data_IF_036595828322
#
_entry.id   IF_036595828322
#
_cell.length_a   1.000
_cell.length_b   1.000
_cell.length_c   1.000
_cell.angle_alpha   90.00
_cell.angle_beta   90.00
_cell.angle_gamma   90.00
#
_symmetry.space_group_name_H-M   'P 1'
#
loop_
_entity.id
_entity.type
_entity.pdbx_description
1 polymer ?
#
# COMPACT_ATOMS: atom_id res chain seq x y z
N UNK A 1 26.14 20.22 -8.98
CA UNK A 1 26.12 20.01 -10.19
C UNK A 1 25.81 18.88 -10.65
N UNK A 2 24.89 18.22 -10.92
CA UNK A 2 24.44 17.08 -11.13
C UNK A 2 24.81 16.40 -13.15
N UNK A 3 25.45 15.44 -13.36
CA UNK A 3 26.21 14.67 -14.11
C UNK A 3 24.94 15.20 -15.09
N UNK A 4 25.08 15.55 -16.25
CA UNK A 4 24.35 16.28 -17.61
C UNK A 4 23.68 15.08 -18.13
N UNK A 5 23.58 13.58 -17.22
CA UNK A 5 22.60 12.84 -17.92
C UNK A 5 21.40 12.11 -17.97
N UNK A 6 20.80 12.54 -16.76
CA UNK A 6 19.72 12.48 -16.25
C UNK A 6 18.64 13.88 -16.92
N UNK A 7 18.46 14.12 -18.38
CA UNK A 7 17.65 14.76 -18.82
C UNK A 7 17.19 14.23 -19.84
N UNK A 8 17.29 12.47 -20.19
CA UNK A 8 17.01 11.57 -21.13
C UNK A 8 15.61 11.12 -20.65
N UNK A 9 14.71 10.91 -20.87
CA UNK A 9 13.60 9.87 -20.72
C UNK A 9 13.94 8.28 -20.75
N UNK A 10 14.47 7.86 -19.65
CA UNK A 10 15.01 6.52 -19.07
C UNK A 10 14.12 5.29 -18.62
N UNK A 11 13.13 6.10 -18.83
CA UNK A 11 11.58 4.74 -18.55
C UNK A 11 12.11 3.45 -19.65
N UNK A 12 11.89 2.33 -18.25
CA UNK A 12 12.30 0.93 -18.65
C UNK A 12 10.41 0.72 -18.55
N UNK A 13 10.64 -0.35 -19.70
CA UNK A 13 9.51 -0.92 -20.56
C UNK A 13 8.82 -2.58 -20.24
N UNK A 14 7.71 -2.85 -19.86
CA UNK A 14 7.61 -3.98 -20.42
C UNK A 14 6.57 -4.42 -21.29
N UNK A 15 6.49 -5.15 -22.46
CA UNK A 15 5.81 -4.77 -23.91
C UNK A 15 4.82 -6.03 -23.39
N UNK A 16 3.60 -5.82 -23.52
CA UNK A 16 2.66 -6.82 -24.17
C UNK A 16 1.96 -6.97 -25.36
N UNK A 17 2.28 -8.47 -25.52
CA UNK A 17 1.08 -8.29 -27.03
C UNK A 17 0.09 -9.12 -26.61
N UNK A 18 -1.38 -8.33 -26.37
CA UNK A 18 -2.26 -8.74 -26.48
C UNK A 18 -3.36 -9.09 -28.00
N UNK A 19 -3.94 -10.48 -27.42
CA UNK A 19 -5.18 -10.72 -28.29
C UNK A 19 -6.51 -10.11 -27.91
N UNK A 20 -7.45 -9.82 -28.65
CA UNK A 20 -8.81 -8.99 -28.03
C UNK A 20 -8.95 -10.53 -27.33
N UNK A 21 -9.66 -10.23 -26.31
CA UNK A 21 -10.76 -10.87 -25.90
C UNK A 21 -10.80 -10.39 -24.16
N UNK A 22 -11.97 -10.90 -23.53
CA UNK A 22 -12.34 -10.95 -22.39
C UNK A 22 -11.16 -11.24 -21.61
N UNK A 23 -10.53 -12.43 -21.37
CA UNK A 23 -10.10 -13.32 -20.23
C UNK A 23 -8.61 -12.51 -20.97
N UNK A 24 -7.92 -12.22 -21.84
CA UNK A 24 -7.05 -11.58 -21.99
C UNK A 24 -6.67 -9.64 -21.51
N UNK A 25 -8.02 -9.44 -21.86
CA UNK A 25 -8.01 -7.96 -20.91
C UNK A 25 -7.61 -8.19 -19.45
N UNK A 26 -8.29 -9.08 -18.52
CA UNK A 26 -8.51 -9.00 -17.23
C UNK A 26 -6.78 -9.63 -16.68
N UNK A 27 -6.17 -10.83 -17.58
CA UNK A 27 -4.55 -10.79 -17.18
C UNK A 27 -3.62 -9.55 -17.78
N UNK A 28 -4.11 -8.57 -18.73
CA UNK A 28 -3.33 -7.73 -19.05
C UNK A 28 -3.07 -6.59 -18.04
N UNK A 29 -4.56 -6.84 -17.22
CA UNK A 29 -4.63 -5.46 -16.42
C UNK A 29 -3.87 -6.02 -14.95
N UNK A 30 -3.97 -6.99 -14.52
CA UNK A 30 -3.67 -7.60 -13.95
C UNK A 30 -1.40 -7.81 -14.06
N UNK A 31 -1.29 -7.92 -15.31
CA UNK A 31 0.35 -8.07 -15.55
C UNK A 31 0.49 -5.92 -15.27
N UNK A 32 -0.25 -5.28 -16.11
CA UNK A 32 0.20 -3.71 -15.90
C UNK A 32 0.32 -3.27 -14.02
N UNK A 33 -0.96 -4.24 -13.53
CA UNK A 33 -0.53 -3.62 -12.21
C UNK A 33 0.42 -4.33 -11.68
N UNK A 34 0.68 -5.59 -11.96
CA UNK A 34 2.01 -6.48 -11.17
C UNK A 34 3.29 -5.25 -11.87
N UNK A 35 3.57 -5.33 -12.59
CA UNK A 35 4.90 -4.80 -13.34
C UNK A 35 5.40 -3.60 -12.79
N UNK A 36 3.92 -2.68 -13.27
CA UNK A 36 3.74 -1.06 -12.81
C UNK A 36 4.22 -1.11 -11.53
N UNK A 37 3.97 -1.32 -10.68
CA UNK A 37 3.38 -1.45 -8.68
C UNK A 37 4.84 -1.92 -8.10
N UNK A 38 5.12 -3.25 -9.04
CA UNK A 38 6.10 -4.40 -7.72
C UNK A 38 7.36 -3.78 -8.79
N UNK A 39 7.90 -3.37 -10.02
CA UNK A 39 8.68 -3.23 -10.98
C UNK A 39 8.95 -2.08 -11.25
N UNK A 40 8.12 -0.98 -11.20
CA UNK A 40 8.36 0.34 -11.84
C UNK A 40 8.43 0.51 -13.39
N UNK A 41 7.72 -0.71 -13.81
CA UNK A 41 7.81 -0.77 -15.43
C UNK A 41 6.90 0.00 -16.25
N UNK A 42 7.32 0.61 -17.12
CA UNK A 42 5.93 1.93 -18.12
C UNK A 42 5.36 0.36 -19.14
N UNK A 43 4.44 0.37 -19.25
CA UNK A 43 3.68 -0.61 -20.00
C UNK A 43 2.81 -0.41 -21.19
N UNK A 44 3.71 -1.26 -22.67
CA UNK A 44 3.06 -1.09 -23.86
C UNK A 44 2.55 -1.83 -23.94
N UNK A 45 1.31 -1.82 -24.52
CA UNK A 45 -0.07 -2.73 -25.11
C UNK A 45 -0.08 -2.52 -27.02
N UNK A 46 0.40 -3.95 -27.18
CA UNK A 46 0.18 -3.53 -28.89
C UNK A 46 -0.72 -4.84 -29.27
N UNK A 47 -1.10 -5.39 -30.03
CA UNK A 47 -2.12 -6.06 -30.62
C UNK A 47 -1.63 -6.99 -31.90
N UNK A 48 -0.33 -6.89 -32.50
CA UNK A 48 -0.16 -7.45 -33.27
C UNK A 48 1.53 -7.35 -33.05
N UNK A 49 1.90 -8.48 -33.37
CA UNK A 49 3.54 -8.80 -33.18
C UNK A 49 4.13 -7.73 -34.35
N UNK A 50 3.99 -7.47 -35.25
CA UNK A 50 4.56 -6.49 -36.26
C UNK A 50 4.98 -5.39 -35.09
N UNK A 51 3.64 -4.37 -34.92
CA UNK A 51 4.20 -3.47 -34.10
C UNK A 51 4.84 -3.81 -32.54
N UNK A 52 4.82 -5.23 -32.22
CA UNK A 52 5.78 -5.33 -31.27
C UNK A 52 6.61 -5.19 -31.54
N UNK A 53 7.36 -6.01 -32.86
CA UNK A 53 8.80 -6.35 -33.55
C UNK A 53 9.02 -4.57 -33.45
N UNK A 54 8.42 -3.72 -34.04
CA UNK A 54 8.81 -2.40 -34.33
C UNK A 54 9.04 -1.41 -33.16
N UNK A 55 8.43 -1.76 -31.93
CA UNK A 55 8.57 -1.45 -30.60
C UNK A 55 10.18 -1.92 -29.90
N UNK A 56 10.07 -2.69 -30.14
CA UNK A 56 11.72 -3.63 -29.58
C UNK A 56 12.52 -3.05 -29.98
N UNK A 57 12.71 -2.54 -31.51
CA UNK A 57 13.61 -1.90 -32.39
C UNK A 57 13.87 -0.38 -31.74
N UNK A 58 13.10 -0.04 -31.60
CA UNK A 58 12.29 1.72 -30.92
C UNK A 58 13.00 1.61 -29.71
N UNK A 59 12.98 0.70 -29.09
CA UNK A 59 13.02 0.84 -27.20
C UNK A 59 13.94 -0.06 -26.84
N UNK A 60 14.47 -0.53 -28.11
CA UNK A 60 15.95 -2.13 -27.72
C UNK A 60 16.20 -2.03 -26.10
N UNK A 61 17.45 -1.43 -25.92
CA UNK A 61 17.77 -1.45 -24.49
C UNK A 61 17.13 -0.94 -23.15
N UNK A 62 16.11 -0.68 -23.00
CA UNK A 62 15.28 -0.20 -22.51
C UNK A 62 13.58 -1.02 -22.22
N UNK A 63 13.55 -2.43 -23.07
CA UNK A 63 12.81 -3.31 -22.87
C UNK A 63 13.24 -4.21 -22.03
N UNK A 64 12.55 -4.58 -20.39
CA UNK A 64 12.96 -5.06 -19.99
C UNK A 64 12.20 -6.84 -19.89
N UNK A 65 11.23 -6.85 -20.67
CA UNK A 65 10.31 -8.17 -20.81
C UNK A 65 9.46 -7.94 -21.84
N UNK A 66 8.84 -9.09 -21.84
CA UNK A 66 8.02 -9.16 -23.42
C UNK A 66 6.97 -10.18 -23.03
N UNK A 67 5.46 -9.99 -23.02
CA UNK A 67 4.67 -10.92 -22.82
C UNK A 67 3.70 -11.22 -23.97
N UNK A 68 3.42 -12.39 -24.20
CA UNK A 68 2.21 -12.42 -25.09
C UNK A 68 1.04 -13.33 -25.06
N UNK A 69 -0.11 -12.43 -24.66
CA UNK A 69 -1.24 -13.28 -24.07
C UNK A 69 -2.22 -13.18 -25.43
N UNK A 70 -2.97 -14.67 -25.77
CA UNK A 70 -3.25 -15.26 -26.51
C UNK A 70 -4.24 -16.44 -26.13
N UNK A 71 -5.24 -16.72 -26.85
CA UNK A 71 -6.03 -18.11 -27.02
C UNK A 71 -6.10 -18.86 -28.12
N UNK A 72 -4.99 -18.17 -29.45
CA UNK A 72 -4.70 -18.88 -30.91
C UNK A 72 -3.64 -19.72 -30.38
N UNK A 73 -3.10 -20.41 -31.37
CA UNK A 73 -2.38 -21.15 -32.25
C UNK A 73 -1.18 -20.41 -32.66
N UNK A 74 0.19 -20.48 -31.99
CA UNK A 74 0.84 -19.45 -32.89
C UNK A 74 1.87 -20.55 -33.86
N UNK A 75 1.31 -20.14 -35.28
CA UNK A 75 1.70 -21.11 -36.13
C UNK A 75 3.17 -21.02 -36.80
N UNK A 76 4.18 -20.31 -36.27
CA UNK A 76 5.55 -20.20 -36.25
C UNK A 76 6.51 -19.53 -35.53
N UNK A 77 7.87 -19.91 -34.57
CA UNK A 77 8.64 -19.23 -34.05
C UNK A 77 8.68 -17.83 -34.48
N UNK A 78 8.88 -17.83 -35.71
CA UNK A 78 9.22 -16.22 -36.31
C UNK A 78 8.24 -15.15 -35.99
N UNK A 79 7.30 -15.28 -35.76
CA UNK A 79 6.21 -14.43 -35.29
C UNK A 79 6.77 -14.53 -33.28
N UNK A 80 7.83 -14.99 -32.93
CA UNK A 80 8.17 -14.87 -31.64
C UNK A 80 9.39 -14.79 -31.19
N UNK A 81 10.44 -15.43 -32.04
CA UNK A 81 11.63 -15.15 -31.77
C UNK A 81 12.09 -13.76 -31.71
N UNK A 82 11.48 -12.51 -32.67
CA UNK A 82 11.81 -10.70 -32.55
C UNK A 82 12.18 -10.26 -30.80
N UNK A 83 10.70 -10.99 -30.54
CA UNK A 83 10.48 -10.15 -28.92
C UNK A 83 11.20 -10.87 -27.76
N UNK A 84 12.47 -11.72 -27.68
CA UNK A 84 13.21 -12.58 -26.93
C UNK A 84 14.60 -11.88 -27.11
N UNK A 85 15.03 -11.39 -28.43
CA UNK A 85 16.13 -10.85 -28.73
C UNK A 85 17.19 -11.72 -28.30
N UNK A 86 17.22 -13.11 -28.89
CA UNK A 86 17.87 -14.02 -28.46
C UNK A 86 18.36 -14.77 -27.24
N UNK A 87 17.44 -14.16 -26.29
CA UNK A 87 17.39 -14.95 -24.96
C UNK A 87 17.62 -13.11 -23.93
N UNK A 88 18.28 -12.13 -24.47
CA UNK A 88 18.65 -10.93 -23.80
C UNK A 88 17.47 -10.23 -22.99
N UNK A 89 15.90 -10.72 -24.01
CA UNK A 89 14.60 -10.09 -22.81
C UNK A 89 14.00 -11.50 -22.66
N UNK A 90 13.69 -11.28 -21.42
CA UNK A 90 12.79 -12.73 -20.88
C UNK A 90 11.24 -12.82 -21.50
N UNK A 91 11.01 -13.62 -22.32
CA UNK A 91 9.64 -13.47 -23.00
C UNK A 91 8.58 -14.18 -22.16
N UNK A 92 7.24 -14.31 -21.76
CA UNK A 92 6.57 -14.81 -21.95
C UNK A 92 5.29 -15.25 -22.20
N UNK A 93 4.54 -16.38 -22.47
CA UNK A 93 4.34 -16.83 -23.27
C UNK A 93 2.50 -17.41 -22.27
N UNK A 94 1.35 -16.58 -22.13
CA UNK A 94 0.49 -16.79 -21.31
C UNK A 94 -0.52 -16.90 -22.60
N UNK A 95 -0.99 -18.35 -22.50
CA UNK A 95 -1.42 -19.36 -23.34
C UNK A 95 -2.71 -20.08 -22.52
N UNK A 96 -4.18 -20.48 -23.19
CA UNK A 96 -4.58 -21.33 -22.64
C UNK A 96 -3.96 -22.70 -22.23
N UNK A 97 -4.10 -23.67 -21.32
CA UNK A 97 -3.70 -24.71 -20.90
C UNK A 97 -3.29 -26.12 -21.63
N UNK A 98 -4.51 -26.41 -23.09
CA UNK A 98 -4.45 -27.08 -24.05
C UNK A 98 -3.33 -26.68 -25.03
N UNK A 99 -2.54 -24.94 -24.42
CA UNK A 99 -1.73 -25.11 -26.01
C UNK A 99 -0.54 -24.79 -25.43
N UNK A 100 -0.34 -24.88 -24.21
CA UNK A 100 1.22 -25.10 -23.54
C UNK A 100 2.14 -25.97 -24.14
N UNK A 101 1.83 -27.02 -23.98
CA UNK A 101 2.91 -28.24 -24.58
C UNK A 101 3.36 -27.86 -26.16
N UNK A 102 2.46 -27.77 -26.70
CA UNK A 102 3.14 -27.38 -28.34
C UNK A 102 3.82 -26.06 -27.99
N UNK A 103 3.63 -24.99 -27.64
CA UNK A 103 4.14 -24.06 -27.64
C UNK A 103 5.78 -24.04 -27.40
N UNK A 104 5.86 -24.76 -26.08
CA UNK A 104 7.28 -25.62 -25.36
C UNK A 104 7.79 -25.93 -26.73
N UNK A 105 7.10 -26.90 -27.79
CA UNK A 105 7.89 -27.44 -28.20
C UNK A 105 8.21 -26.39 -29.66
N UNK A 106 8.07 -25.95 -30.07
CA UNK A 106 7.89 -24.62 -31.27
C UNK A 106 9.39 -23.76 -30.45
N UNK A 107 8.89 -23.36 -29.20
CA UNK A 107 10.29 -22.76 -28.40
C UNK A 107 11.02 -23.30 -28.15
N UNK A 108 11.60 -24.69 -28.23
CA UNK A 108 12.64 -25.48 -27.15
C UNK A 108 14.02 -25.26 -27.63
N UNK A 109 14.20 -23.85 -28.14
CA UNK A 109 15.24 -23.94 -28.82
C UNK A 109 16.16 -22.18 -28.44
N UNK A 110 14.35 -21.57 -27.62
CA UNK A 110 14.61 -20.44 -27.28
C UNK A 110 15.24 -20.61 -26.08
N UNK A 111 16.21 -19.26 -25.77
CA UNK A 111 16.45 -19.20 -24.16
C UNK A 111 15.71 -18.02 -23.45
N UNK A 112 15.53 -17.99 -22.22
CA UNK A 112 14.57 -17.13 -21.52
C UNK A 112 13.41 -17.16 -21.80
N UNK A 113 12.15 -17.87 -22.44
CA UNK A 113 10.79 -18.35 -22.90
C UNK A 113 10.61 -18.85 -21.79
N UNK A 114 9.75 -18.18 -20.98
CA UNK A 114 8.77 -18.66 -19.64
C UNK A 114 7.00 -19.00 -20.07
N UNK A 115 6.62 -20.14 -19.33
CA UNK A 115 5.47 -20.22 -19.86
C UNK A 115 4.36 -20.58 -18.76
N UNK A 116 3.25 -19.64 -18.86
CA UNK A 116 1.98 -19.83 -17.99
C UNK A 116 1.03 -20.06 -18.16
N UNK A 117 -0.18 -20.91 -18.24
CA UNK A 117 -1.62 -20.91 -18.32
C UNK A 117 -2.60 -20.07 -17.69
N UNK A 118 -3.64 -19.70 -18.43
CA UNK A 118 -4.45 -18.72 -18.14
C UNK A 118 -4.84 -19.03 -17.02
N UNK A 119 -5.40 -20.42 -16.68
CA UNK A 119 -5.83 -21.30 -15.59
C UNK A 119 -4.67 -21.13 -14.28
N UNK A 120 -3.70 -20.79 -14.38
CA UNK A 120 -2.44 -21.14 -13.33
C UNK A 120 -2.09 -19.33 -13.33
N UNK A 121 -2.77 -18.71 -13.94
CA UNK A 121 -1.91 -17.20 -13.92
C UNK A 121 -2.44 -16.67 -12.48
N UNK A 122 -3.62 -16.66 -12.06
CA UNK A 122 -4.13 -16.35 -10.82
C UNK A 122 -4.07 -17.50 -9.82
N UNK A 123 -3.27 -18.58 -9.86
CA UNK A 123 -2.97 -19.49 -8.85
C UNK A 123 -2.49 -19.24 -7.69
N UNK A 124 -2.51 -19.40 -6.57
CA UNK A 124 -1.17 -19.01 -5.57
C UNK A 124 -0.28 -20.58 -5.29
N UNK A 125 -0.51 -21.56 -5.79
CA UNK A 125 0.55 -22.69 -6.09
C UNK A 125 2.14 -22.17 -7.31
N UNK A 126 3.14 -23.38 -7.09
CA UNK A 126 4.27 -23.07 -7.49
C UNK A 126 4.38 -22.38 -9.07
N UNK A 127 3.56 -22.47 -9.62
CA UNK A 127 2.92 -22.31 -10.92
C UNK A 127 2.29 -20.74 -11.31
N UNK A 128 2.23 -19.75 -10.78
CA UNK A 128 1.17 -18.54 -10.26
C UNK A 128 2.21 -17.86 -11.75
N UNK A 129 1.33 -16.72 -11.82
CA UNK A 129 1.95 -15.71 -13.18
C UNK A 129 2.87 -14.96 -12.62
N UNK A 130 2.94 -14.57 -11.38
CA UNK A 130 3.75 -13.36 -10.47
C UNK A 130 4.91 -14.43 -9.93
N UNK A 131 5.18 -16.02 -9.38
CA UNK A 131 6.02 -16.55 -9.31
C UNK A 131 7.12 -16.73 -10.46
N UNK A 132 6.38 -17.36 -11.38
CA UNK A 132 6.98 -17.57 -12.86
C UNK A 132 7.97 -16.04 -12.92
N UNK A 133 6.81 -14.59 -13.13
CA UNK A 133 7.83 -13.74 -13.79
C UNK A 133 8.88 -13.24 -12.44
N UNK A 134 8.90 -13.30 -11.19
CA UNK A 134 9.51 -12.80 -10.41
C UNK A 134 10.95 -14.07 -10.45
N UNK A 135 11.43 -15.37 -10.41
CA UNK A 135 11.66 -16.18 -10.57
C UNK A 135 12.64 -15.80 -12.50
N UNK A 136 12.35 -15.50 -13.19
CA UNK A 136 12.84 -15.06 -13.77
C UNK A 136 13.10 -13.62 -14.59
N UNK A 137 12.90 -12.74 -13.77
CA UNK A 137 13.56 -11.79 -13.42
C UNK A 137 14.78 -11.57 -12.36
N UNK A 138 14.63 -12.00 -11.28
CA UNK A 138 16.13 -12.74 -10.69
C UNK A 138 17.04 -13.13 -11.23
N UNK A 139 16.54 -14.36 -12.00
CA UNK A 139 17.86 -14.73 -13.27
C UNK A 139 18.33 -13.69 -14.32
N UNK A 140 17.17 -12.85 -14.55
CA UNK A 140 17.75 -11.48 -15.47
C UNK A 140 18.47 -10.46 -14.55
N UNK A 141 18.31 -10.53 -13.05
CA UNK A 141 18.86 -9.06 -12.45
C UNK A 141 17.87 -7.94 -12.77
N UNK A 142 16.59 -8.42 -12.72
CA UNK A 142 15.53 -7.53 -12.66
C UNK A 142 15.18 -7.39 -11.59
N UNK A 143 15.76 -6.19 -10.56
CA UNK A 143 15.02 -6.22 -9.00
C UNK A 143 13.97 -5.61 -9.23
N UNK A 144 13.13 -6.16 -7.52
CA UNK A 144 11.57 -5.22 -7.78
C UNK A 144 12.27 -3.67 -7.56
N UNK A 145 11.30 -2.71 -6.86
CA UNK A 145 11.41 -1.39 -6.92
C UNK A 145 12.43 -1.18 -5.66
N UNK A 146 12.14 -1.34 -4.86
CA UNK A 146 13.55 -1.74 -3.74
C UNK A 146 14.60 -2.31 -3.68
N UNK A 147 14.55 -3.69 -3.60
CA UNK A 147 15.81 -4.63 -3.91
C UNK A 147 16.99 -4.05 -4.20
N UNK A 148 17.43 -3.32 -5.36
CA UNK A 148 18.37 -1.98 -6.04
C UNK A 148 18.65 -1.06 -5.09
N UNK A 149 17.60 -0.80 -4.47
CA UNK A 149 18.09 0.75 -3.58
C UNK A 149 18.21 0.58 -2.13
N UNK A 150 17.93 -1.07 -1.75
CA UNK A 150 18.86 -1.03 -0.04
C UNK A 150 19.99 -1.82 -0.44
N UNK A 151 21.10 -2.03 -1.22
CA UNK A 151 22.38 -2.18 -1.54
C UNK A 151 22.81 -1.18 -1.84
N UNK A 152 22.73 -0.03 -2.09
CA UNK A 152 23.67 1.46 -2.35
C UNK A 152 23.64 2.21 -1.13
N UNK A 153 24.58 3.35 -1.48
CA UNK A 153 24.67 4.37 -0.21
C UNK A 153 23.39 5.47 -0.64
N UNK A 154 23.29 5.81 0.53
CA UNK A 154 22.33 6.64 0.74
C UNK A 154 21.46 7.44 -0.29
N UNK A 155 22.35 8.58 -0.78
CA UNK A 155 22.38 9.10 -1.71
C UNK A 155 21.91 8.93 -3.51
N UNK A 156 22.33 7.77 -3.57
CA UNK A 156 22.17 6.56 -4.54
C UNK A 156 21.15 6.04 -4.83
N UNK A 157 20.90 5.43 -3.61
CA UNK A 157 19.86 4.70 -3.22
C UNK A 157 18.47 6.01 -3.96
N UNK A 158 18.57 7.20 -3.17
CA UNK A 158 17.40 8.34 -3.09
C UNK A 158 16.88 8.62 -4.22
N UNK A 159 18.38 8.69 -5.42
CA UNK A 159 17.86 9.19 -6.44
C UNK A 159 17.13 8.08 -7.31
N UNK A 160 17.79 7.09 -6.89
CA UNK A 160 16.94 5.62 -8.13
C UNK A 160 15.62 5.50 -7.62
N UNK A 161 15.41 5.36 -6.59
CA UNK A 161 14.54 5.42 -5.73
C UNK A 161 12.96 6.67 -6.89
N UNK A 162 13.67 7.60 -6.35
CA UNK A 162 12.76 8.85 -6.84
C UNK A 162 12.34 8.53 -8.60
N UNK A 163 13.23 8.48 -9.33
CA UNK A 163 13.42 8.04 -10.66
C UNK A 163 12.39 7.11 -11.26
N UNK A 164 12.23 5.76 -10.21
CA UNK A 164 11.91 4.68 -10.27
C UNK A 164 9.96 5.06 -10.18
N UNK A 165 9.89 5.97 -8.83
CA UNK A 165 8.67 6.14 -8.11
C UNK A 165 7.63 7.32 -9.20
N UNK A 166 8.73 8.04 -9.75
CA UNK A 166 8.33 9.49 -10.84
C UNK A 166 7.51 8.48 -11.82
N UNK A 167 7.90 7.02 -12.56
CA UNK A 167 7.09 6.21 -13.51
C UNK A 167 5.95 5.38 -12.96
N UNK A 168 5.63 5.64 -11.83
CA UNK A 168 4.15 4.99 -11.51
C UNK A 168 3.02 5.71 -11.43
N UNK A 169 2.83 5.98 -12.74
CA UNK A 169 1.71 7.19 -13.14
C UNK A 169 0.23 6.80 -12.71
N UNK A 170 0.23 5.71 -12.24
CA UNK A 170 -1.07 4.73 -11.79
C UNK A 170 -1.34 4.84 -10.08
N UNK A 171 -0.18 5.19 -9.86
CA UNK A 171 -0.82 5.02 -8.20
C UNK A 171 -1.62 6.44 -7.83
N UNK A 172 -2.50 6.55 -6.60
CA UNK A 172 -2.83 7.61 -5.84
C UNK A 172 -1.68 7.81 -5.20
N UNK A 173 -2.08 9.41 -4.91
CA UNK A 173 -0.73 10.09 -4.09
C UNK A 173 -2.09 10.81 -2.76
N UNK A 174 -1.17 10.77 -1.93
CA UNK A 174 -2.12 11.21 -1.20
C UNK A 174 -2.23 12.81 -1.34
N UNK A 175 -3.63 13.46 -0.95
CA UNK A 175 -3.94 14.61 -1.60
C UNK A 175 -3.32 15.79 -0.96
N UNK A 176 -3.31 16.95 -1.76
CA UNK A 176 -2.29 18.04 -1.67
C UNK A 176 -2.20 18.52 -0.17
N UNK A 177 -3.74 18.41 0.07
CA UNK A 177 -4.13 19.56 1.13
C UNK A 177 -3.69 18.79 2.42
N UNK A 178 -3.88 17.33 2.61
CA UNK A 178 -3.76 16.47 3.76
C UNK A 178 -2.10 16.53 3.76
N UNK A 179 -1.20 16.31 2.67
CA UNK A 179 0.15 16.61 2.83
C UNK A 179 0.56 17.90 3.52
N UNK A 180 -0.14 19.06 3.18
CA UNK A 180 -0.15 20.44 3.95
C UNK A 180 -0.20 20.70 5.39
N UNK A 181 -1.36 19.75 5.85
CA UNK A 181 -1.91 19.44 6.99
C UNK A 181 -0.96 18.66 7.76
N UNK A 182 -0.50 17.50 7.30
CA UNK A 182 1.26 16.81 7.88
C UNK A 182 2.06 17.82 8.27
N UNK A 183 2.91 18.32 7.47
CA UNK A 183 3.74 19.30 7.55
C UNK A 183 3.39 20.47 8.49
N UNK A 184 2.18 20.94 8.64
CA UNK A 184 1.60 22.22 9.98
C UNK A 184 2.01 21.22 10.89
N UNK A 185 1.44 20.31 11.12
CA UNK A 185 1.44 19.48 12.55
C UNK A 185 3.04 19.05 12.69
N UNK A 186 3.51 18.26 11.93
CA UNK A 186 5.53 18.20 12.23
C UNK A 186 5.99 19.55 12.75
N UNK A 187 5.64 20.70 11.70
CA UNK A 187 6.60 21.62 12.12
C UNK A 187 5.88 22.24 13.71
N UNK A 188 6.85 22.62 14.28
CA UNK A 188 6.82 22.92 15.85
C UNK A 188 6.71 24.71 15.83
N UNK A 189 7.01 25.41 14.80
CA UNK A 189 7.08 26.72 14.48
C UNK A 189 5.73 27.38 14.50
N UNK A 190 4.71 26.15 13.76
CA UNK A 190 3.56 26.84 13.15
C UNK A 190 2.30 27.62 14.05
N UNK A 191 2.14 29.03 13.69
CA UNK A 191 1.21 28.74 14.76
C UNK A 191 -0.35 28.40 14.74
N UNK A 192 -1.52 29.12 15.21
CA UNK A 192 -3.13 28.23 15.64
C UNK A 192 -3.39 29.08 14.46
N UNK A 193 -3.14 30.70 14.04
CA UNK A 193 -3.31 31.48 12.61
C UNK A 193 -3.57 30.55 11.49
N UNK A 194 -1.86 30.09 11.17
CA UNK A 194 -1.78 28.84 10.05
C UNK A 194 -2.51 27.87 9.89
N UNK A 195 -2.82 27.46 10.89
CA UNK A 195 -3.57 26.13 11.08
C UNK A 195 -5.34 26.09 10.62
N UNK A 196 -5.51 26.80 11.36
CA UNK A 196 -6.74 28.24 10.94
C UNK A 196 -7.57 28.14 9.90
N UNK A 197 -6.41 29.08 9.42
CA UNK A 197 -5.95 29.32 7.91
C UNK A 197 -6.17 28.44 6.93
N UNK A 198 -5.37 27.34 7.41
CA UNK A 198 -5.29 26.13 6.34
C UNK A 198 -7.10 25.49 6.07
N UNK A 199 -7.16 25.23 7.81
CA UNK A 199 -8.25 24.19 7.58
C UNK A 199 -9.65 25.02 7.13
N UNK A 200 -10.19 26.85 7.19
CA UNK A 200 -10.81 27.32 6.90
C UNK A 200 -11.48 27.44 5.11
N UNK A 201 -9.94 27.24 4.45
CA UNK A 201 -10.34 26.94 3.17
C UNK A 201 -10.86 25.94 2.32
N UNK A 202 -11.56 24.22 3.14
CA UNK A 202 -12.93 23.93 2.84
C UNK A 202 -13.64 23.54 4.47
N UNK A 203 -14.78 24.40 4.28
CA UNK A 203 -15.85 24.81 5.06
C UNK A 203 -16.61 23.51 5.48
N UNK A 204 -16.42 22.19 4.68
CA UNK A 204 -16.33 20.64 4.61
C UNK A 204 -16.09 20.23 5.58
N UNK A 205 -14.43 20.40 5.81
CA UNK A 205 -13.83 20.07 6.67
C UNK A 205 -14.13 20.77 8.43
N UNK A 206 -14.07 21.69 7.90
CA UNK A 206 -14.33 22.62 9.31
C UNK A 206 -15.30 22.01 9.99
N UNK A 207 -16.56 21.53 8.79
CA UNK A 207 -17.76 21.43 9.71
C UNK A 207 -17.56 20.35 10.38
N UNK A 208 -17.20 18.99 9.68
CA UNK A 208 -16.81 17.67 10.23
C UNK A 208 -15.86 17.59 11.62
N UNK A 209 -14.74 18.80 11.46
CA UNK A 209 -13.90 19.10 12.45
C UNK A 209 -14.36 19.39 13.79
N UNK A 210 -15.32 20.31 13.55
CA UNK A 210 -16.13 20.64 14.69
C UNK A 210 -17.50 19.68 15.36
N UNK A 211 -17.91 18.86 14.42
CA UNK A 211 -18.63 17.98 15.04
C UNK A 211 -17.64 16.83 16.11
N UNK A 212 -16.15 16.38 14.96
CA UNK A 212 -15.42 15.68 16.00
C UNK A 212 -15.06 16.12 17.28
N UNK A 213 -14.35 17.60 17.49
CA UNK A 213 -13.67 18.32 18.22
C UNK A 213 -14.56 18.47 19.64
N UNK A 214 -16.08 18.54 19.08
CA UNK A 214 -17.18 18.79 20.27
C UNK A 214 -17.66 17.19 20.31
N UNK A 215 -17.24 16.39 20.19
CA UNK A 215 -17.86 14.57 20.44
C UNK A 215 -17.48 14.53 21.64
N UNK A 216 -18.05 13.60 22.61
CA UNK A 216 -17.62 13.19 23.94
C UNK A 216 -16.69 12.53 23.84
N UNK A 217 -15.92 12.28 22.99
CA UNK A 217 -14.73 11.63 23.03
C UNK A 217 -13.86 13.19 23.39
N UNK A 218 -13.77 14.57 23.01
CA UNK A 218 -13.01 15.73 22.58
C UNK A 218 -13.81 16.71 23.58
N UNK A 219 -14.82 16.59 24.03
CA UNK A 219 -15.86 17.63 25.10
C UNK A 219 -15.05 17.44 26.44
N UNK A 220 -14.58 16.24 26.77
CA UNK A 220 -14.09 16.15 28.67
C UNK A 220 -15.36 16.56 29.33
N UNK A 221 -14.91 16.92 30.47
CA UNK A 221 -16.40 17.31 31.29
C UNK A 221 -16.50 18.76 31.46
N UNK A 222 -17.02 19.34 30.62
CA UNK A 222 -16.96 20.72 30.74
C UNK A 222 -18.57 20.79 29.49
N UNK A 223 -19.36 21.36 30.78
CA UNK A 223 -20.89 21.73 30.69
C UNK A 223 -21.09 22.64 29.56
N UNK A 224 -20.57 23.20 27.75
CA UNK A 224 -20.54 23.93 27.07
C UNK A 224 -21.38 23.10 25.58
N UNK A 225 -21.97 23.79 25.24
CA UNK A 225 -22.43 23.01 23.85
C UNK A 225 -21.71 23.13 22.34
N UNK A 226 -20.60 23.57 22.61
CA UNK A 226 -19.77 23.65 21.31
C UNK A 226 -18.88 24.49 21.71
N UNK A 227 -17.38 24.60 21.06
CA UNK A 227 -16.35 25.04 20.81
C UNK A 227 -15.97 25.39 19.40
N UNK A 228 -15.60 27.04 19.16
CA UNK A 228 -15.33 27.40 17.93
C UNK A 228 -14.22 26.69 17.30
N UNK A 229 -13.71 26.57 16.41
CA UNK A 229 -12.33 26.19 15.13
C UNK A 229 -11.16 26.63 16.47
N UNK A 230 -10.85 28.06 16.50
CA UNK A 230 -9.22 28.16 17.60
C UNK A 230 -9.80 27.93 18.25
N UNK A 231 -10.67 28.37 19.52
CA UNK A 231 -11.02 27.42 20.32
C UNK A 231 -10.39 26.10 21.01
N UNK A 232 -11.13 24.97 19.98
CA UNK A 232 -10.70 23.71 20.19
C UNK A 232 -9.56 23.82 19.71
N UNK A 233 -8.76 24.21 18.93
CA UNK A 233 -7.16 24.64 18.71
C UNK A 233 -6.56 24.88 19.95
N UNK A 234 -6.79 25.86 20.48
CA UNK A 234 -6.26 26.35 21.93
C UNK A 234 -6.40 25.30 22.86
N UNK A 235 -7.49 24.38 22.59
CA UNK A 235 -8.08 23.68 24.22
C UNK A 235 -7.00 22.07 23.84
N UNK A 236 -7.74 21.88 21.94
CA UNK A 236 -6.91 20.61 22.14
C UNK A 236 -5.30 20.39 21.70
N UNK A 237 -4.90 21.29 20.79
CA UNK A 237 -3.81 21.66 20.95
C UNK A 237 -3.46 21.31 19.04
N UNK A 238 -2.80 21.97 18.21
CA UNK A 238 -2.36 22.32 17.05
C UNK A 238 -1.94 20.50 16.50
N UNK A 239 -1.59 20.02 16.66
CA UNK A 239 -1.16 19.00 16.45
C UNK A 239 -2.51 17.75 16.42
N UNK A 240 -3.22 17.87 17.71
CA UNK A 240 -4.13 16.91 17.82
C UNK A 240 -5.21 17.57 16.50
N UNK A 241 -5.84 18.90 16.60
CA UNK A 241 -6.91 19.03 15.55
C UNK A 241 -6.58 18.87 14.19
N UNK A 242 -5.34 19.26 13.90
CA UNK A 242 -4.12 19.00 12.50
C UNK A 242 -4.62 17.55 12.16
N UNK A 243 -4.29 16.47 13.21
CA UNK A 243 -4.43 14.79 12.78
C UNK A 243 -5.71 14.49 12.45
N UNK A 244 -6.58 15.19 13.55
CA UNK A 244 -8.31 14.89 12.89
C UNK A 244 -8.60 15.73 11.80
N UNK A 245 -7.93 16.75 11.45
CA UNK A 245 -8.52 16.93 10.24
C UNK A 245 -7.64 16.33 9.14
N UNK A 246 -6.65 15.96 8.65
CA UNK A 246 -6.16 14.70 8.61
C UNK A 246 -6.76 14.06 8.25
N UNK A 247 -7.63 13.27 8.90
CA UNK A 247 -8.30 12.05 9.15
C UNK A 247 -9.38 12.42 8.30
N UNK A 248 -9.98 13.68 8.63
CA UNK A 248 -11.80 13.75 7.24
C UNK A 248 -10.87 14.18 6.02
N UNK A 249 -9.96 14.94 5.98
CA UNK A 249 -9.56 15.27 4.64
C UNK A 249 -9.30 13.86 3.94
N UNK A 250 -8.21 12.88 4.77
CA UNK A 250 -8.64 11.77 3.66
C UNK A 250 -9.72 10.37 3.35
N UNK A 251 -10.47 10.53 4.12
CA UNK A 251 -11.82 9.98 4.38
C UNK A 251 -12.50 10.82 3.61
N UNK A 252 -12.94 11.92 3.39
CA UNK A 252 -13.39 12.43 1.98
C UNK A 252 -12.89 12.60 0.82
N UNK A 253 -11.94 12.46 0.49
CA UNK A 253 -10.73 12.44 -0.66
C UNK A 253 -10.92 10.75 -1.39
N UNK A 254 -10.86 10.29 -0.72
CA UNK A 254 -10.11 9.11 -1.02
C UNK A 254 -12.04 7.96 -1.52
N UNK A 255 -12.30 8.14 -2.76
CA UNK A 255 -13.62 7.31 -3.18
C UNK A 255 -12.90 6.18 -3.95
N UNK A 256 -14.30 5.00 -3.15
CA UNK A 256 -14.08 3.69 -3.57
C UNK A 256 -14.68 3.71 -4.94
N UNK A 257 -13.95 2.74 -6.21
CA UNK A 257 -13.80 2.42 -7.58
C UNK A 257 -15.66 1.45 -7.62
N UNK A 258 -16.35 1.89 -8.35
CA UNK A 258 -17.72 1.07 -8.32
C UNK A 258 -17.64 0.08 -8.37
N UNK A 259 -16.76 -0.89 -9.32
CA UNK A 259 -15.94 -2.10 -9.22
C UNK A 259 -15.80 -2.97 -8.13
N UNK A 260 -15.09 -1.92 -6.90
CA UNK A 260 -14.88 -2.49 -5.67
C UNK A 260 -15.43 -2.62 -4.47
N UNK A 261 -15.57 -3.99 -4.04
CA UNK A 261 -16.49 -4.48 -2.57
C UNK A 261 -15.70 -4.02 -1.60
N UNK A 262 -14.58 -3.12 -1.61
CA UNK A 262 -14.11 -2.65 -0.30
C UNK A 262 -14.68 -2.03 0.29
N UNK A 263 -14.33 -2.55 1.73
CA UNK A 263 -15.04 -1.55 2.83
C UNK A 263 -14.26 -0.55 3.46
N UNK A 264 -14.82 0.82 2.57
CA UNK A 264 -14.66 2.27 3.13
C UNK A 264 -14.44 2.28 4.61
N UNK A 265 -15.75 2.29 5.18
CA UNK A 265 -16.14 2.17 6.76
C UNK A 265 -15.01 1.26 7.45
N UNK A 266 -15.23 -0.17 7.31
CA UNK A 266 -14.13 -0.94 8.44
C UNK A 266 -12.82 -0.79 7.90
N UNK A 267 -12.37 -0.02 6.86
CA UNK A 267 -10.91 0.40 6.81
C UNK A 267 -10.94 1.60 8.07
N UNK A 268 -11.66 2.65 7.70
CA UNK A 268 -11.22 3.90 8.60
C UNK A 268 -11.69 3.74 10.10
N UNK A 269 -12.63 2.73 10.34
CA UNK A 269 -12.90 2.61 11.72
C UNK A 269 -11.57 1.39 12.07
N UNK A 270 -11.18 0.72 11.47
CA UNK A 270 -9.63 0.08 12.19
C UNK A 270 -8.75 1.12 12.42
N UNK A 271 -8.55 2.07 10.96
CA UNK A 271 -7.26 2.84 11.03
C UNK A 271 -7.45 4.12 12.19
N UNK A 272 -8.91 4.53 12.56
CA UNK A 272 -8.95 5.41 13.71
C UNK A 272 -9.09 4.65 14.97
N UNK A 273 -9.36 3.47 15.51
CA UNK A 273 -9.13 2.62 15.85
C UNK A 273 -7.29 2.32 16.74
N UNK A 274 -6.72 2.20 15.63
CA UNK A 274 -4.84 2.25 15.53
C UNK A 274 -4.78 3.64 16.08
N UNK A 275 -5.19 4.27 15.91
CA UNK A 275 -4.83 6.18 16.51
C UNK A 275 -4.87 6.06 17.56
N UNK A 276 -6.20 6.06 17.77
CA UNK A 276 -6.66 6.36 19.50
C UNK A 276 -6.12 5.38 20.39
N UNK A 277 -5.92 3.99 19.91
CA UNK A 277 -5.49 2.84 20.89
C UNK A 277 -3.74 3.26 20.96
N UNK A 278 -3.11 3.74 19.88
CA UNK A 278 -1.46 4.10 20.30
C UNK A 278 -1.62 5.46 21.49
N UNK A 279 -2.30 6.93 20.77
CA UNK A 279 -2.32 7.46 21.48
C UNK A 279 -3.14 7.60 22.87
N UNK A 280 -3.87 6.32 23.73
CA UNK A 280 -3.62 6.24 24.28
C UNK A 280 -2.88 4.92 25.77
N UNK A 281 -2.06 4.34 24.92
CA UNK A 281 -1.07 3.84 25.12
C UNK A 281 0.20 4.49 25.54
N UNK A 282 0.04 5.82 25.04
CA UNK A 282 1.39 6.62 25.12
C UNK A 282 1.09 7.45 26.23
N UNK A 283 -0.80 8.40 26.07
CA UNK A 283 -0.75 8.99 26.95
C UNK A 283 -0.64 8.92 28.50
N UNK A 284 -1.96 7.27 28.65
CA UNK A 284 -1.54 6.86 29.50
C UNK A 284 -0.65 5.94 30.87
N UNK A 285 0.69 6.33 29.94
CA UNK A 285 1.75 5.43 30.27
C UNK A 285 1.79 3.94 30.64
N UNK A 286 0.32 3.17 29.66
CA UNK A 286 0.46 1.79 29.81
C UNK A 286 1.58 0.86 29.12
N UNK A 287 2.28 1.65 28.10
CA UNK A 287 3.17 1.14 27.48
C UNK A 287 4.20 2.28 27.91
N UNK A 288 5.31 1.18 28.58
CA UNK A 288 7.09 2.02 28.31
C UNK A 288 7.72 2.11 26.81
N UNK A 289 7.97 2.96 26.45
CA UNK A 289 8.63 3.18 25.28
C UNK A 289 9.86 3.08 25.35
N UNK A 290 11.12 2.49 24.42
CA UNK A 290 12.53 2.59 24.39
C UNK A 290 12.78 4.24 24.50
N UNK A 291 11.99 5.26 23.88
CA UNK A 291 12.49 6.80 23.21
C UNK A 291 10.78 7.43 23.61
N UNK A 292 10.74 8.57 23.47
CA UNK A 292 9.76 9.52 23.32
C UNK A 292 9.57 9.55 21.89
N UNK A 293 8.13 9.11 21.37
CA UNK A 293 7.28 9.37 20.26
C UNK A 293 6.47 10.54 20.07
N UNK A 294 6.95 11.94 18.98
CA UNK A 294 5.82 12.73 18.46
C UNK A 294 4.50 11.96 18.73
N UNK A 295 3.52 13.21 19.22
CA UNK A 295 1.91 12.72 19.03
C UNK A 295 1.82 12.54 17.30
N UNK A 296 2.33 13.23 16.63
CA UNK A 296 1.82 13.46 14.75
C UNK A 296 2.13 12.03 14.34
N UNK A 297 3.61 11.74 15.07
CA UNK A 297 4.35 10.69 14.25
C UNK A 297 3.63 9.22 14.55
N UNK A 298 3.25 9.50 15.66
CA UNK A 298 2.11 8.11 16.18
C UNK A 298 0.99 7.92 15.93
N UNK A 299 0.41 9.12 15.93
CA UNK A 299 -1.14 9.35 15.54
C UNK A 299 -1.30 9.84 13.90
N UNK A 300 -0.40 10.29 13.15
CA UNK A 300 -0.53 9.75 11.71
C UNK A 300 -0.13 8.32 11.40
N UNK A 301 1.02 7.64 11.44
CA UNK A 301 1.65 6.66 11.46
C UNK A 301 0.75 5.48 11.47
N UNK A 302 0.22 5.39 12.66
CA UNK A 302 -1.39 4.75 12.91
C UNK A 302 -2.38 5.06 12.09
N UNK A 303 -2.77 6.52 11.62
CA UNK A 303 -4.12 6.68 10.99
C UNK A 303 -3.70 5.80 9.48
N UNK A 304 -2.08 5.88 9.33
CA UNK A 304 -1.81 5.51 7.31
C UNK A 304 -1.05 4.11 7.58
N UNK A 305 -1.01 3.33 8.57
CA UNK A 305 -0.60 1.98 8.44
C UNK A 305 -1.03 1.27 7.71
N UNK A 306 -2.02 1.69 7.35
CA UNK A 306 -2.88 0.10 6.43
C UNK A 306 -3.53 0.70 4.92
N UNK A 307 -2.78 2.18 4.60
CA UNK A 307 -2.99 3.08 3.65
C UNK A 307 -3.11 2.20 2.65
N UNK A 308 -1.76 1.17 1.93
CA UNK A 308 -1.64 -0.02 0.93
C UNK A 308 -2.87 -0.95 0.83
N UNK A 309 -3.44 -1.16 1.72
CA UNK A 309 -5.17 -1.62 1.74
C UNK A 309 -6.01 -1.03 0.81
N UNK A 310 -6.04 0.21 0.84
CA UNK A 310 -6.99 0.80 -0.10
C UNK A 310 -6.22 1.07 -2.13
N UNK A 311 -4.85 0.97 -1.25
CA UNK A 311 -4.20 0.18 -3.11
C UNK A 311 -4.62 -0.73 -3.54
N UNK A 312 -4.51 -1.80 -3.03
CA UNK A 312 -5.01 -3.33 -3.46
C UNK A 312 -6.54 -3.04 -3.26
N UNK A 313 -7.49 -3.10 -2.67
CA UNK A 313 -8.89 -2.24 -2.88
C UNK A 313 -9.10 -2.04 -4.30
N UNK A 314 -8.77 -1.29 -4.19
CA UNK A 314 -8.95 -0.07 -5.19
C UNK A 314 -8.22 -0.20 -6.66
N UNK A 315 -7.12 -1.10 -7.22
CA UNK A 315 -6.22 -1.32 -8.20
C UNK A 315 -6.34 -2.98 -8.35
N UNK A 316 -6.37 -3.36 -7.49
CA UNK A 316 -6.19 -5.05 -7.38
C UNK A 316 -7.94 -5.68 -6.53
N UNK A 317 -8.98 -5.14 -6.90
CA UNK A 317 -10.04 -5.68 -6.57
C UNK A 317 -10.37 -7.16 -6.41
N UNK A 318 -9.79 -7.45 -7.74
CA UNK A 318 -10.21 -9.45 -7.97
C UNK A 318 -9.30 -9.78 -6.99
N UNK A 319 -8.06 -9.37 -6.60
CA UNK A 319 -6.92 -9.82 -5.44
C UNK A 319 -7.41 -9.64 -4.22
N UNK A 320 -7.66 -8.82 -3.93
CA UNK A 320 -8.66 -8.23 -2.94
C UNK A 320 -9.69 -9.29 -2.26
N UNK A 321 -10.65 -9.25 -3.21
CA UNK A 321 -11.56 -10.57 -2.88
C UNK A 321 -11.57 -11.85 -2.62
N UNK A 322 -10.62 -12.48 -3.35
CA UNK A 322 -9.57 -13.66 -3.09
C UNK A 322 -9.13 -13.71 -1.53
N UNK A 323 -8.18 -12.21 -1.30
CA UNK A 323 -7.75 -12.37 0.22
C UNK A 323 -9.19 -11.85 1.36
N UNK A 324 -9.85 -11.60 0.95
CA UNK A 324 -10.82 -11.62 1.99
C UNK A 324 -11.62 -12.76 2.00
N UNK A 325 -12.13 -13.56 1.17
CA UNK A 325 -12.31 -15.22 0.87
C UNK A 325 -11.51 -15.68 1.91
N UNK A 326 -10.29 -15.90 1.33
CA UNK A 326 -9.37 -16.79 2.35
C UNK A 326 -9.19 -16.09 3.91
N UNK A 327 -9.33 -15.41 3.65
CA UNK A 327 -9.56 -14.67 4.98
C UNK A 327 -10.17 -15.20 6.26
N UNK A 328 -11.38 -15.22 5.15
CA UNK A 328 -13.17 -15.78 6.03
C UNK A 328 -12.90 -17.45 6.05
N UNK A 329 -12.25 -18.21 4.92
CA UNK A 329 -12.55 -19.55 4.52
C UNK A 329 -11.37 -20.14 6.00
N UNK A 330 -9.99 -19.93 5.96
CA UNK A 330 -9.52 -19.86 6.87
C UNK A 330 -8.80 -19.43 8.26
N UNK A 331 -9.76 -18.30 8.26
CA UNK A 331 -9.80 -17.67 9.45
C UNK A 331 -7.99 -16.56 9.59
N UNK A 332 -7.77 -16.52 8.76
CA UNK A 332 -6.64 -15.91 8.95
C UNK A 332 -6.52 -14.14 8.87
N UNK A 333 -5.63 -13.93 9.84
CA UNK A 333 -5.31 -11.94 9.23
C UNK A 333 -4.91 -11.83 8.04
N UNK A 334 -5.48 -10.69 7.64
CA UNK A 334 -4.95 -9.89 6.70
C UNK A 334 -3.36 -10.01 5.97
N UNK A 335 -2.17 -10.09 6.99
CA UNK A 335 -0.94 -10.54 6.60
C UNK A 335 -0.97 -11.59 5.96
N UNK A 336 -1.50 -12.86 7.27
CA UNK A 336 -1.21 -14.26 6.73
C UNK A 336 -2.29 -14.58 5.27
N UNK A 337 -2.80 -14.04 5.11
CA UNK A 337 -3.66 -13.97 3.79
C UNK A 337 -3.05 -13.57 2.53
N UNK A 338 -2.61 -12.63 2.34
CA UNK A 338 -1.44 -12.34 1.59
C UNK A 338 -0.32 -12.95 1.73
N UNK A 339 0.27 -13.30 2.52
CA UNK A 339 1.16 -14.39 2.22
C UNK A 339 0.99 -15.88 1.73
N UNK A 340 -0.16 -16.27 2.06
CA UNK A 340 -0.76 -17.73 1.62
C UNK A 340 -1.32 -17.32 -0.31
N UNK A 341 -1.13 -15.92 -0.40
CA UNK A 341 -1.58 -15.59 -1.42
C UNK A 341 -0.40 -15.67 -2.82
N UNK A 342 0.71 -15.52 -2.18
CA UNK A 342 2.17 -15.47 -2.34
C UNK A 342 2.90 -14.04 -2.26
N UNK A 343 2.52 -13.11 -1.63
CA UNK A 343 3.06 -11.66 -0.95
C UNK A 343 3.58 -11.26 -2.25
N UNK A 344 3.30 -11.32 -3.29
CA UNK A 344 3.39 -10.42 -4.83
C UNK A 344 3.05 -8.53 -4.42
N UNK A 345 1.62 -8.58 -3.39
CA UNK A 345 1.10 -7.20 -3.88
C UNK A 345 1.42 -7.25 -2.55
N UNK A 346 1.46 -6.60 -1.27
CA UNK A 346 1.14 -6.64 0.27
C UNK A 346 1.11 -5.41 0.69
N UNK A 347 0.24 -4.76 1.56
CA UNK A 347 -0.38 -3.63 1.89
C UNK A 347 0.81 -2.94 2.39
N UNK A 348 1.87 -3.31 3.46
CA UNK A 348 2.73 -2.64 3.98
C UNK A 348 3.83 -1.99 2.82
N UNK A 349 4.07 -2.78 1.58
CA UNK A 349 5.07 -2.54 0.71
C UNK A 349 3.80 -1.59 -0.20
N UNK A 350 2.73 -1.24 -0.48
CA UNK A 350 1.85 -0.81 -1.33
C UNK A 350 1.44 0.77 -0.51
N UNK A 351 1.15 0.40 0.85
CA UNK A 351 1.89 1.78 1.91
C UNK A 351 2.84 2.28 1.63
N UNK A 352 4.21 1.70 1.31
CA UNK A 352 5.78 2.11 1.40
C UNK A 352 5.74 3.06 0.09
N UNK A 353 5.38 2.67 -0.76
CA UNK A 353 5.09 3.44 -2.01
C UNK A 353 4.51 4.45 -1.57
N UNK A 354 3.21 4.24 -1.45
CA UNK A 354 2.61 5.32 -1.40
C UNK A 354 3.03 6.58 -0.60
N UNK A 355 3.61 6.22 0.40
CA UNK A 355 4.02 7.60 1.26
C UNK A 355 5.34 7.94 0.70
N UNK A 356 6.34 7.56 0.00
CA UNK A 356 7.58 7.63 -0.33
C UNK A 356 7.12 8.15 -1.92
N UNK A 357 6.29 7.78 -2.52
CA UNK A 357 5.33 8.82 -3.90
C UNK A 357 4.90 10.08 -3.25
N UNK A 358 4.47 10.19 -2.22
CA UNK A 358 4.14 11.47 -1.25
C UNK A 358 4.99 11.87 -0.74
N UNK A 359 5.89 11.93 -1.00
CA UNK A 359 7.34 12.48 -0.12
C UNK A 359 7.49 12.69 1.53
N UNK A 360 6.62 11.58 1.98
CA UNK A 360 6.58 11.77 3.47
C UNK A 360 7.82 11.11 4.25
N UNK A 361 7.82 12.24 5.89
CA UNK A 361 9.12 11.50 6.05
C UNK A 361 9.70 10.07 6.52
N UNK A 362 10.98 9.70 6.45
CA UNK A 362 11.02 8.49 6.68
C UNK A 362 10.74 7.52 7.55
N UNK A 363 11.03 8.28 8.82
CA UNK A 363 10.30 7.30 10.13
C UNK A 363 9.04 6.61 9.62
N UNK A 364 7.79 7.72 9.12
CA UNK A 364 6.43 7.06 8.33
C UNK A 364 6.31 6.06 8.04
N UNK A 365 7.38 6.00 6.45
CA UNK A 365 7.10 5.25 5.37
C UNK A 365 7.69 3.89 6.07
N UNK A 366 8.74 4.01 7.13
CA UNK A 366 9.34 2.48 7.30
C UNK A 366 8.03 2.24 8.48
N UNK A 367 7.43 3.18 9.44
CA UNK A 367 6.13 2.32 10.53
C UNK A 367 5.25 1.82 9.10
N UNK A 368 4.81 2.52 8.49
CA UNK A 368 3.96 1.73 7.42
C UNK A 368 3.96 0.97 6.43
N UNK A 369 5.50 0.64 6.10
CA UNK A 369 5.66 -0.31 5.79
C UNK A 369 6.53 -1.68 6.55
N UNK A 370 6.27 -1.37 7.55
CA UNK A 370 7.00 -2.66 8.75
C UNK A 370 6.13 -3.29 9.49
N UNK A 371 4.83 -2.31 9.76
CA UNK A 371 4.14 -2.68 10.90
C UNK A 371 3.71 -3.96 11.11
N UNK A 372 2.78 -5.01 10.17
CA UNK A 372 2.70 -6.45 10.81
C UNK A 372 3.60 -7.34 10.71
N UNK A 373 4.59 -6.85 9.77
CA UNK A 373 6.10 -8.20 9.50
C UNK A 373 7.30 -7.65 10.93
N UNK A 374 7.00 -6.67 11.26
CA UNK A 374 7.93 -5.83 12.33
C UNK A 374 9.51 -7.04 12.75
N UNK A 375 9.80 -7.50 11.35
CA UNK A 375 11.02 -7.93 11.77
C UNK A 375 12.60 -7.24 11.93
N UNK A 376 13.37 -8.07 12.03
CA UNK A 376 14.63 -7.44 12.75
C UNK A 376 14.59 -6.11 14.11
N UNK A 377 15.29 -5.01 14.02
CA UNK A 377 15.18 -4.68 15.23
C UNK A 377 13.72 -3.13 15.00
N UNK A 378 12.93 -3.56 14.88
CA UNK A 378 11.90 -2.74 14.78
C UNK A 378 12.34 -1.13 15.82
N UNK A 379 12.04 -0.32 15.47
CA UNK A 379 11.75 0.86 15.85
C UNK A 379 10.44 0.77 16.94
N UNK A 380 10.55 1.62 17.72
CA UNK A 380 9.54 2.41 18.65
C UNK A 380 8.43 2.79 17.97
N UNK A 381 8.68 3.73 17.19
CA UNK A 381 7.30 4.09 16.23
C UNK A 381 6.62 2.61 15.57
N UNK A 382 7.36 1.76 15.40
CA UNK A 382 6.64 0.31 14.09
C UNK A 382 6.39 -0.31 15.83
N UNK A 383 6.56 -0.35 16.90
CA UNK A 383 6.57 -1.58 17.68
C UNK A 383 5.18 -1.12 18.04
N UNK A 384 4.98 0.69 18.27
CA UNK A 384 3.43 1.08 19.05
C UNK A 384 2.69 0.49 18.08
N UNK A 385 2.93 0.91 16.35
CA UNK A 385 1.88 0.80 15.69
C UNK A 385 1.22 -0.23 15.68
N UNK A 386 2.59 -1.83 15.47
CA UNK A 386 2.43 -3.07 15.33
C UNK A 386 1.17 -3.58 16.88
N UNK A 387 0.96 -2.98 17.77
CA UNK A 387 0.53 -3.03 19.17
C UNK A 387 -0.52 -2.72 19.14
N UNK A 388 -0.93 -1.38 18.50
CA UNK A 388 -2.08 -0.99 18.62
C UNK A 388 -2.61 -1.02 17.30
N UNK A 389 -2.31 -1.61 16.07
CA UNK A 389 -3.07 -2.78 15.55
C UNK A 389 -3.48 -4.19 15.67
N UNK A 390 -2.61 -4.62 16.44
CA UNK A 390 -3.07 -5.74 16.91
C UNK A 390 -4.39 -6.12 18.32
N UNK A 391 -3.95 -5.08 19.04
CA UNK A 391 -5.07 -4.61 19.85
C UNK A 391 -6.50 -4.71 19.81
N UNK A 392 -6.55 -3.49 18.27
CA UNK A 392 -7.37 -3.43 17.54
C UNK A 392 -8.39 -4.39 17.09
N UNK A 393 -7.63 -5.38 16.50
CA UNK A 393 -8.09 -6.66 15.85
C UNK A 393 -8.80 -7.32 17.53
N UNK A 394 -7.92 -7.49 18.66
CA UNK A 394 -8.70 -7.96 19.71
C UNK A 394 -9.87 -7.75 19.65
N UNK A 395 -9.89 -6.35 19.60
CA UNK A 395 -10.99 -5.45 19.97
C UNK A 395 -12.16 -5.71 19.41
N UNK A 396 -11.94 -6.40 18.19
CA UNK A 396 -13.04 -7.06 17.62
C UNK A 396 -13.48 -5.19 16.09
N UNK A 397 -12.20 -4.83 16.04
CA UNK A 397 -12.26 -3.42 15.06
C UNK A 397 -10.93 -4.28 14.04
N UNK A 398 -11.02 -5.12 13.81
CA UNK A 398 -9.72 -5.58 12.29
C UNK A 398 -10.60 -5.26 10.94
N UNK A 399 -9.96 -5.48 10.22
CA UNK A 399 -10.70 -5.33 8.96
C UNK A 399 -11.65 -5.97 8.35
N UNK A 400 -11.75 -7.70 9.10
CA UNK A 400 -13.11 -8.13 9.05
C UNK A 400 -13.22 -8.37 11.00
N UNK A 401 -14.18 -8.32 11.38
CA UNK A 401 -14.39 -8.99 13.15
C UNK A 401 -14.41 -9.79 13.24
N UNK A 402 -13.62 -11.00 12.81
CA UNK A 402 -12.90 -12.26 13.04
C UNK A 402 -11.56 -12.10 12.54
N UNK A 403 -10.63 -11.08 12.41
CA UNK A 403 -9.68 -11.18 12.01
C UNK A 403 -8.86 -11.42 13.61
N UNK A 404 -7.51 -12.36 13.33
CA UNK A 404 -6.86 -12.43 14.37
C UNK A 404 -5.72 -11.33 14.98
N UNK A 405 -5.37 -11.14 15.70
CA UNK A 405 -4.56 -10.31 16.33
C UNK A 405 -3.07 -11.26 16.00
N UNK A 406 -2.26 -11.15 16.17
CA UNK A 406 -0.66 -11.46 15.74
C UNK A 406 0.65 -10.86 16.03
N UNK A 407 0.62 -11.09 17.15
CA UNK A 407 1.48 -9.80 18.03
C UNK A 407 3.76 -10.85 17.33
N UNK A 408 4.19 -9.96 17.27
CA UNK A 408 5.40 -10.73 16.50
C UNK A 408 6.46 -10.48 17.94
N UNK A 409 7.22 -11.74 18.22
CA UNK A 409 7.86 -11.61 19.38
C UNK A 409 9.14 -10.43 19.63
N UNK A 410 9.59 -10.41 18.12
CA UNK A 410 10.53 -8.61 17.97
C UNK A 410 10.01 -8.00 18.93
N UNK A 411 8.93 -7.42 18.60
CA UNK A 411 8.29 -6.21 19.06
C UNK A 411 7.67 -6.78 20.32
N UNK A 412 7.19 -7.68 21.16
CA UNK A 412 6.75 -7.58 22.67
C UNK A 412 8.45 -7.94 23.15
N UNK A 413 9.52 -8.52 22.82
CA UNK A 413 10.90 -8.21 23.29
C UNK A 413 11.47 -6.90 23.29
N UNK A 414 11.05 -6.06 22.44
CA UNK A 414 11.75 -4.54 22.41
C UNK A 414 11.09 -3.62 22.99
N UNK A 415 9.71 -4.16 23.59
CA UNK A 415 8.85 -3.55 24.33
C UNK A 415 8.76 -3.45 25.73
N UNK A 416 9.74 -4.87 25.82
CA UNK A 416 9.35 -6.10 27.31
C UNK A 416 8.52 -5.80 27.95
N UNK A 417 7.25 -6.27 26.98
CA UNK A 417 5.57 -6.89 27.36
C UNK A 417 5.48 -8.05 27.43
N UNK A 418 4.59 -9.16 27.69
CA UNK A 418 4.12 -10.33 27.61
C UNK A 418 2.72 -10.32 27.39
N UNK A 419 2.08 -11.33 27.22
CA UNK A 419 0.82 -11.44 27.18
C UNK A 419 -0.17 -10.96 28.41
N UNK A 420 0.47 -11.10 29.34
CA UNK A 420 -0.48 -10.81 30.46
C UNK A 420 -0.72 -9.13 30.48
N UNK A 421 0.45 -8.43 29.83
CA UNK A 421 0.70 -7.35 29.71
C UNK A 421 -0.83 -6.79 28.23
N UNK A 422 -0.79 -7.21 27.58
CA UNK A 422 -1.54 -7.03 26.64
C UNK A 422 -2.60 -7.07 27.19
N UNK A 423 -3.44 -8.32 27.83
CA UNK A 423 -4.74 -8.38 27.82
C UNK A 423 -4.98 -7.29 28.95
N UNK A 424 -4.24 -6.69 30.16
CA UNK A 424 -4.77 -5.67 30.51
C UNK A 424 -4.77 -4.71 29.79
N UNK A 425 -3.80 -4.37 28.52
CA UNK A 425 -4.30 -2.87 28.07
C UNK A 425 -5.30 -3.39 27.35
N UNK A 426 -5.62 -4.13 26.69
CA UNK A 426 -6.96 -4.81 26.16
C UNK A 426 -8.38 -4.11 27.36
N UNK A 427 -8.37 -4.75 28.39
CA UNK A 427 -9.44 -4.78 29.30
C UNK A 427 -9.43 -3.26 29.63
N UNK A 428 -8.59 -2.39 29.84
CA UNK A 428 -8.59 -0.90 29.80
C UNK A 428 -9.43 -0.14 28.71
N UNK A 429 -8.67 -0.88 27.74
CA UNK A 429 -9.60 0.17 26.67
C UNK A 429 -10.88 -0.12 26.47
N UNK A 430 -11.13 -1.05 26.69
CA UNK A 430 -13.32 -2.25 26.37
C UNK A 430 -13.95 -1.23 25.64
N UNK A 431 -15.40 -1.15 25.60
CA UNK A 431 -16.18 -1.10 24.92
C UNK A 431 -16.08 0.34 24.81
N UNK A 432 -15.73 0.87 25.67
CA UNK A 432 -15.71 2.35 25.55
C UNK A 432 -14.98 3.03 24.29
N UNK A 433 -13.71 2.54 23.94
CA UNK A 433 -12.78 2.99 22.95
C UNK A 433 -13.57 2.65 21.90
N UNK A 434 -14.39 1.90 21.73
CA UNK A 434 -15.21 0.86 20.35
C UNK A 434 -16.25 1.87 19.78
N UNK A 435 -17.08 2.45 21.01
CA UNK A 435 -18.07 3.53 20.58
C UNK A 435 -17.35 4.75 20.59
N UNK A 436 -16.65 5.21 21.16
CA UNK A 436 -15.33 6.78 20.73
C UNK A 436 -14.88 5.94 19.07
N UNK A 437 -14.81 5.40 18.55
CA UNK A 437 -14.07 4.96 16.96
C UNK A 437 -15.07 4.71 16.32
N UNK A 438 -16.77 4.40 16.42
CA UNK A 438 -18.04 4.24 16.07
C UNK A 438 -18.34 5.96 15.78
N UNK A 439 -18.65 6.40 16.53
CA UNK A 439 -18.40 7.88 16.96
C UNK A 439 -18.18 8.52 15.67
N UNK A 440 -16.52 8.44 16.05
CA UNK A 440 -15.39 9.52 15.21
C UNK A 440 -15.59 9.27 13.90
N UNK A 441 -15.98 7.83 13.29
CA UNK A 441 -15.91 7.57 12.16
C UNK A 441 -17.20 8.09 11.55
N UNK A 442 -18.65 7.72 12.09
CA UNK A 442 -20.34 8.28 12.08
C UNK A 442 -19.93 10.00 11.66
N UNK A 443 -19.00 10.86 12.33
CA UNK A 443 -18.74 12.16 12.25
C UNK A 443 -17.93 12.38 11.04
N UNK A 444 -17.19 12.07 10.51
CA UNK A 444 -16.21 11.88 9.84
C UNK A 444 -16.84 11.34 8.29
N UNK A 445 -17.35 10.06 8.28
CA UNK A 445 -18.22 9.90 7.43
C UNK A 445 -19.19 10.31 6.77
N UNK A 446 -20.09 10.49 7.69
CA UNK A 446 -21.63 11.70 7.52
C UNK A 446 -21.85 12.59 6.61
N UNK A 447 -22.96 12.70 6.40
CA UNK A 447 -23.60 13.63 4.99
C UNK A 447 -23.62 15.58 5.52
#
# INVERSE_FOLDING_TARGET
MVPDELKNDDSEFALIVQQKGKPQQVLVRYLTLLLNYRYGLDIIVVTKFVEAFSTIQKHRKRIRCAFVVQSRRIESKANIAPLNVEGSIPLFLLLPKSLIEEHKTLCHRMANVQFCSWENAFSHTGSSLHKVVAAAFAEQGIGDLFAETEALPPEDSTQLLEHRLEKLRTLPTIPEVALRIMRIVEDPQTSIEELEDLLTHDPAIVHKLLQVVNSSTFAGTAKRESWPLQEAIVRLGRKQVGAIALQIKLMNSLVRPKESEFDLRRFWRHSVGCALIADRLVKNQALTLPEPIPFDSYWIGALLHDIGKLVLGFFFWGHFEELIEKMRSEKLSFREAERALGDFANHEFMGKILLQRSKVGGNLVDAVGAHDTADGDPSPLVCLIHLANNISRTLGIGYLATEQAVYSPQVLSALSIDQQKIDEMVESLGEELIKEVDEMVEHCLGS
#
